data_IF_503922606101
#
_entry.id   IF_503922606101
#
_cell.length_a   1.000
_cell.length_b   1.000
_cell.length_c   1.000
_cell.angle_alpha   90.00
_cell.angle_beta   90.00
_cell.angle_gamma   90.00
#
_symmetry.space_group_name_H-M   'P 1'
#
loop_
_entity.id
_entity.type
_entity.pdbx_description
1 polymer ?
#
# COMPACT_ATOMS: atom_id res chain seq x y z
N UNK A 1 12.87 -11.41 6.51
CA UNK A 1 12.48 -12.75 5.54
C UNK A 1 12.87 -12.99 4.35
N UNK A 2 13.69 -11.86 4.17
CA UNK A 2 14.96 -12.60 2.43
C UNK A 2 16.09 -12.93 2.94
N UNK A 3 16.78 -11.97 4.16
CA UNK A 3 18.14 -12.40 4.75
C UNK A 3 18.19 -14.30 5.13
N UNK A 4 16.78 -14.07 6.00
CA UNK A 4 17.29 -16.04 6.55
C UNK A 4 17.07 -16.88 5.07
N UNK A 5 15.93 -16.52 4.12
CA UNK A 5 15.77 -17.90 3.28
C UNK A 5 16.89 -17.30 2.35
N UNK A 6 17.90 -16.03 1.67
CA UNK A 6 19.14 -15.91 1.13
C UNK A 6 20.33 -16.96 2.54
N UNK A 7 20.45 -16.46 3.49
CA UNK A 7 21.30 -17.41 4.30
C UNK A 7 21.07 -18.96 4.59
N UNK A 8 20.05 -19.39 4.41
CA UNK A 8 19.96 -21.29 3.98
C UNK A 8 20.16 -21.35 2.83
N UNK A 9 19.89 -20.63 1.73
CA UNK A 9 20.62 -20.81 0.72
C UNK A 9 21.95 -21.01 0.17
N UNK A 10 22.76 -19.99 0.69
CA UNK A 10 24.17 -19.96 1.18
C UNK A 10 24.62 -20.86 1.74
N UNK A 11 24.13 -21.44 2.65
CA UNK A 11 24.61 -22.41 3.76
C UNK A 11 24.09 -23.97 2.87
N UNK A 12 23.95 -24.10 2.04
CA UNK A 12 23.37 -24.97 1.14
C UNK A 12 24.26 -24.82 -0.42
N UNK A 13 25.42 -24.33 -0.33
CA UNK A 13 26.15 -24.09 -1.33
C UNK A 13 25.87 -23.47 -2.43
N UNK A 14 24.96 -22.72 -2.48
CA UNK A 14 24.07 -21.81 -3.47
C UNK A 14 24.85 -20.72 -3.75
N UNK A 15 24.00 -19.33 -4.67
CA UNK A 15 24.81 -18.38 -4.70
C UNK A 15 23.11 -17.35 -5.23
N UNK A 16 23.75 -16.09 -4.40
CA UNK A 16 22.23 -15.38 -4.24
C UNK A 16 22.73 -13.71 -4.65
N UNK A 17 21.34 -13.46 -5.41
CA UNK A 17 21.78 -11.86 -5.78
C UNK A 17 20.20 -11.44 -5.53
N UNK A 18 20.44 -10.46 -4.62
CA UNK A 18 19.20 -9.00 -4.35
C UNK A 18 19.24 -7.81 -5.11
N UNK A 19 18.22 -7.45 -5.87
CA UNK A 19 18.30 -6.58 -6.51
C UNK A 19 17.03 -5.44 -6.20
N UNK A 20 17.97 -4.06 -5.86
CA UNK A 20 16.74 -3.23 -5.24
C UNK A 20 17.09 -1.92 -6.27
N UNK A 21 16.04 -0.98 -5.97
CA UNK A 21 16.15 0.07 -6.74
C UNK A 21 16.61 1.96 -6.22
N UNK A 22 17.05 1.13 -4.54
CA UNK A 22 17.58 2.61 -4.26
C UNK A 22 18.47 2.07 -3.34
N UNK A 23 19.72 3.54 -3.04
CA UNK A 23 20.87 2.61 -2.03
C UNK A 23 20.51 2.47 -0.68
N UNK A 24 19.33 3.16 0.18
CA UNK A 24 18.91 2.70 1.43
C UNK A 24 18.77 1.29 1.76
N UNK A 25 17.63 1.13 0.72
CA UNK A 25 17.41 -0.63 0.66
C UNK A 25 18.38 -1.63 0.44
N UNK A 26 19.29 -0.71 -0.46
CA UNK A 26 20.80 -1.54 -0.36
C UNK A 26 21.53 -1.86 0.96
N UNK A 27 21.70 -0.80 1.50
CA UNK A 27 22.43 -0.61 2.73
C UNK A 27 22.05 -1.44 4.00
N UNK A 28 19.76 -1.40 4.37
CA UNK A 28 19.73 -2.04 5.01
C UNK A 28 19.48 -3.41 5.03
N UNK A 29 19.80 -4.01 3.26
CA UNK A 29 19.87 -5.45 2.89
C UNK A 29 21.34 -5.98 3.75
N UNK A 30 22.47 -4.88 3.71
CA UNK A 30 23.58 -5.56 4.06
C UNK A 30 23.39 -5.50 5.30
N UNK A 31 22.88 -4.26 6.46
CA UNK A 31 22.79 -4.51 7.51
C UNK A 31 22.06 -5.95 8.42
N UNK A 32 21.05 -6.36 7.38
CA UNK A 32 20.28 -7.76 8.03
C UNK A 32 20.94 -8.74 7.41
N UNK A 33 21.92 -8.78 6.51
CA UNK A 33 22.37 -10.08 6.33
C UNK A 33 23.83 -10.11 7.26
N UNK A 34 24.68 -8.75 7.74
CA UNK A 34 25.47 -8.55 8.69
C UNK A 34 24.50 -9.19 10.24
N UNK A 35 23.55 -9.47 10.45
CA UNK A 35 23.21 -9.90 11.75
C UNK A 35 22.79 -11.25 11.37
N UNK A 36 22.70 -11.89 10.20
CA UNK A 36 23.05 -13.39 10.21
C UNK A 36 24.65 -13.67 9.86
N UNK A 37 25.60 -13.40 10.20
CA UNK A 37 26.81 -13.53 9.59
C UNK A 37 27.64 -13.45 8.36
N UNK A 38 26.89 -13.05 7.70
CA UNK A 38 26.73 -12.39 5.42
C UNK A 38 27.33 -11.16 5.25
N UNK A 39 28.21 -11.35 4.42
CA UNK A 39 28.78 -9.90 4.56
C UNK A 39 28.60 -9.71 2.38
N UNK A 40 27.43 -9.28 1.77
CA UNK A 40 26.87 -9.38 0.73
C UNK A 40 28.08 -8.44 0.08
N UNK A 41 28.93 -8.60 -1.34
CA UNK A 41 29.45 -7.90 -2.00
C UNK A 41 28.00 -6.96 -2.57
N UNK A 42 28.32 -5.48 -2.61
CA UNK A 42 27.27 -4.16 -3.66
C UNK A 42 28.32 -3.78 -4.75
N UNK A 43 26.68 -3.79 -5.80
CA UNK A 43 27.29 -3.70 -7.06
C UNK A 43 25.98 -2.51 -7.07
N UNK A 44 27.35 -1.57 -7.45
CA UNK A 44 26.57 0.50 -7.63
C UNK A 44 27.25 0.88 -8.55
N UNK A 45 26.87 2.08 -9.39
CA UNK A 45 27.64 2.98 -10.08
C UNK A 45 28.94 3.40 -9.48
N UNK A 46 29.89 2.72 -10.40
CA UNK A 46 31.58 3.19 -10.07
C UNK A 46 32.06 1.96 -9.23
N UNK A 47 31.45 0.73 -8.68
CA UNK A 47 31.63 -0.26 -7.86
C UNK A 47 32.46 -0.88 -8.60
N UNK A 48 33.82 -1.96 -8.48
CA UNK A 48 34.45 -2.96 -8.87
C UNK A 48 34.31 -4.21 -8.45
N UNK A 49 33.45 -4.98 -8.36
CA UNK A 49 32.33 -6.05 -7.39
C UNK A 49 33.44 -7.29 -7.82
N UNK A 50 33.66 -8.40 -6.66
CA UNK A 50 34.10 -9.32 -6.66
C UNK A 50 32.95 -10.30 -7.49
N UNK A 51 32.72 -10.52 -8.89
CA UNK A 51 31.03 -11.31 -9.48
C UNK A 51 31.42 -13.19 -8.55
N UNK A 52 32.82 -13.48 -8.26
CA UNK A 52 32.81 -14.76 -7.54
C UNK A 52 32.09 -15.22 -6.54
N UNK A 53 32.41 -14.01 -5.81
CA UNK A 53 30.71 -14.06 -4.08
C UNK A 53 29.94 -14.66 -4.46
N UNK A 54 29.07 -15.36 -3.22
CA UNK A 54 28.31 -16.40 -3.15
C UNK A 54 26.86 -15.36 -3.12
N UNK A 55 26.78 -14.10 -2.33
CA UNK A 55 25.55 -13.03 -2.16
C UNK A 55 26.03 -11.60 -2.46
N UNK A 56 25.19 -11.56 -3.50
CA UNK A 56 25.89 -10.21 -4.02
C UNK A 56 24.01 -8.95 -3.63
N UNK A 57 24.16 -7.81 -3.35
CA UNK A 57 23.23 -7.02 -3.50
C UNK A 57 23.27 -5.80 -4.89
N UNK A 58 22.52 -5.44 -5.20
CA UNK A 58 22.66 -4.77 -6.55
C UNK A 58 22.01 -3.84 -6.60
N UNK A 59 21.99 -2.44 -7.20
CA UNK A 59 21.09 -1.50 -7.64
C UNK A 59 20.36 -1.88 -8.89
N UNK A 60 19.53 -2.07 -9.40
CA UNK A 60 19.08 -2.56 -10.68
C UNK A 60 19.76 -1.22 -11.77
N UNK A 61 19.39 -0.12 -11.45
CA UNK A 61 19.85 0.62 -12.56
C UNK A 61 21.32 0.47 -12.94
N UNK A 62 22.51 -0.01 -12.48
CA UNK A 62 23.68 -0.73 -12.31
C UNK A 62 23.54 -1.96 -13.34
N UNK A 63 22.63 -2.28 -13.14
CA UNK A 63 22.61 -3.66 -14.00
C UNK A 63 22.45 -3.81 -15.30
N UNK A 64 21.22 -2.87 -15.06
CA UNK A 64 20.08 -2.77 -16.11
C UNK A 64 21.05 -2.32 -17.48
N UNK A 65 21.58 -1.02 -17.14
CA UNK A 65 22.53 -0.78 -18.27
C UNK A 65 22.99 -1.07 -19.15
N UNK A 66 23.77 -2.06 -18.16
CA UNK A 66 24.84 -3.31 -18.62
C UNK A 66 24.87 -3.99 -18.18
N UNK A 67 23.38 -4.99 -18.96
CA UNK A 67 22.83 -6.36 -18.56
C UNK A 67 23.88 -7.48 -19.26
N UNK A 68 24.22 -6.69 -20.39
CA UNK A 68 24.97 -8.31 -21.53
C UNK A 68 26.41 -7.90 -20.35
N UNK A 69 27.13 -6.93 -19.55
CA UNK A 69 28.59 -7.14 -19.49
C UNK A 69 28.09 -8.17 -18.46
N UNK A 70 26.66 -8.48 -17.63
CA UNK A 70 26.56 -8.98 -16.01
C UNK A 70 26.07 -9.98 -16.83
N UNK A 71 25.75 -10.52 -18.32
CA UNK A 71 24.79 -11.64 -18.98
C UNK A 71 24.95 -12.96 -17.79
N UNK A 72 26.45 -13.55 -17.90
CA UNK A 72 27.36 -14.38 -17.20
C UNK A 72 27.27 -14.68 -16.18
N UNK A 73 27.09 -13.33 -15.34
CA UNK A 73 26.85 -13.01 -13.44
C UNK A 73 25.51 -13.53 -13.11
N UNK A 74 24.56 -12.73 -14.18
CA UNK A 74 23.15 -12.71 -13.59
C UNK A 74 22.85 -14.67 -14.02
N UNK A 75 23.25 -15.06 -15.19
CA UNK A 75 22.92 -16.86 -15.53
C UNK A 75 23.27 -17.72 -14.50
N UNK A 76 24.41 -17.18 -13.64
CA UNK A 76 25.32 -17.76 -12.39
C UNK A 76 24.46 -17.90 -11.15
N UNK A 77 23.46 -17.01 -11.04
CA UNK A 77 23.01 -17.37 -9.33
C UNK A 77 21.68 -18.16 -9.73
N UNK A 78 21.84 -18.71 -8.30
CA UNK A 78 20.99 -19.79 -8.47
C UNK A 78 19.42 -19.40 -7.22
N UNK A 79 19.20 -18.00 -6.63
CA UNK A 79 18.57 -17.56 -6.13
C UNK A 79 18.72 -15.58 -6.62
N UNK A 80 17.04 -15.36 -7.26
CA UNK A 80 17.11 -13.78 -7.74
C UNK A 80 16.12 -13.54 -6.52
N UNK A 81 16.39 -12.49 -5.62
CA UNK A 81 15.51 -11.78 -5.17
C UNK A 81 15.15 -10.02 -5.78
N UNK A 82 13.79 -10.06 -6.31
CA UNK A 82 13.55 -8.59 -6.82
C UNK A 82 13.18 -7.59 -5.58
N UNK A 83 13.19 -6.76 -4.61
CA UNK A 83 12.58 -6.12 -3.79
C UNK A 83 11.65 -4.78 -4.46
N UNK A 84 10.85 -4.41 -4.47
CA UNK A 84 9.58 -4.11 -5.05
C UNK A 84 9.33 -4.28 -6.28
N UNK A 85 9.08 -5.99 -6.70
CA UNK A 85 9.20 -6.79 -7.63
C UNK A 85 8.29 -5.88 -8.70
N UNK A 86 6.90 -4.91 -8.19
CA UNK A 86 6.35 -4.54 -9.04
C UNK A 86 6.18 -3.19 -10.10
N UNK A 87 7.94 -2.90 -9.76
CA UNK A 87 8.31 -2.14 -10.60
C UNK A 87 8.86 -2.66 -11.82
N UNK A 88 8.74 -2.02 -13.45
CA UNK A 88 9.19 -2.49 -14.08
C UNK A 88 10.56 -2.80 -14.69
N UNK A 89 11.23 -1.71 -13.80
CA UNK A 89 13.10 -1.48 -13.80
C UNK A 89 13.77 -2.87 -14.32
N UNK A 90 12.94 -4.05 -13.72
CA UNK A 90 13.66 -5.55 -13.18
C UNK A 90 13.61 -5.87 -14.64
N UNK A 91 12.54 -5.58 -15.37
CA UNK A 91 12.38 -6.29 -16.46
C UNK A 91 13.02 -6.61 -17.44
N UNK A 92 14.21 -5.78 -17.40
CA UNK A 92 15.28 -5.66 -18.63
C UNK A 92 16.52 -6.90 -18.26
N UNK A 93 16.13 -7.22 -16.89
CA UNK A 93 16.99 -8.61 -16.34
C UNK A 93 16.66 -9.86 -16.44
N UNK A 94 15.48 -10.05 -16.51
CA UNK A 94 14.93 -11.56 -16.77
C UNK A 94 15.30 -12.18 -18.02
N UNK A 95 15.71 -11.65 -19.43
CA UNK A 95 16.33 -12.53 -20.36
C UNK A 95 17.72 -13.23 -19.86
N UNK A 96 18.35 -12.52 -18.90
CA UNK A 96 19.84 -13.05 -18.41
C UNK A 96 19.72 -14.33 -16.83
N UNK A 97 18.63 -14.08 -16.59
CA UNK A 97 18.62 -14.65 -15.56
C UNK A 97 18.46 -16.21 -15.97
N UNK A 98 19.25 -17.23 -15.49
CA UNK A 98 19.41 -18.84 -15.76
C UNK A 98 18.24 -19.06 -15.35
N UNK A 99 17.91 -20.21 -16.02
CA UNK A 99 16.46 -20.96 -16.34
C UNK A 99 16.09 -21.96 -14.87
N UNK A 100 17.32 -22.25 -14.35
CA UNK A 100 17.28 -23.04 -13.07
C UNK A 100 17.31 -22.27 -11.71
N UNK A 101 17.38 -20.68 -11.56
CA UNK A 101 17.31 -20.03 -11.11
C UNK A 101 15.68 -19.78 -10.04
N UNK A 102 16.15 -19.88 -8.75
CA UNK A 102 14.60 -19.30 -7.81
C UNK A 102 14.77 -18.05 -8.44
N UNK A 103 13.81 -17.17 -8.75
CA UNK A 103 13.00 -16.01 -8.80
C UNK A 103 12.12 -15.45 -8.01
N UNK A 104 12.43 -14.72 -6.73
CA UNK A 104 11.53 -14.25 -6.03
C UNK A 104 10.99 -13.08 -5.91
N UNK A 105 9.65 -12.02 -6.30
CA UNK A 105 9.47 -10.85 -6.46
C UNK A 105 9.20 -10.91 -4.86
N UNK A 106 9.33 -9.49 -3.99
CA UNK A 106 8.91 -8.78 -3.35
C UNK A 106 8.45 -7.69 -3.42
N UNK A 107 6.68 -7.10 -3.04
CA UNK A 107 6.25 -6.31 -2.69
C UNK A 107 5.25 -6.50 -1.72
N UNK A 108 4.75 -5.12 -1.04
CA UNK A 108 3.69 -5.00 -0.60
C UNK A 108 2.34 -4.97 -1.85
N UNK A 109 2.69 -4.43 -2.90
CA UNK A 109 1.67 -4.23 -3.89
C UNK A 109 1.87 -4.87 -5.30
N UNK A 110 1.57 -6.45 -5.57
CA UNK A 110 1.48 -6.70 -6.61
C UNK A 110 0.67 -6.55 -8.18
N UNK A 111 0.73 -5.08 -7.89
CA UNK A 111 -0.50 -4.48 -8.91
C UNK A 111 1.24 -3.65 -10.48
N UNK A 112 1.01 -3.25 -11.26
CA UNK A 112 1.69 -3.07 -12.28
C UNK A 112 0.58 -2.02 -12.91
N UNK A 113 0.57 -1.13 -13.18
CA UNK A 113 -0.66 0.12 -14.19
C UNK A 113 0.23 0.36 -14.86
N UNK A 114 -0.32 0.63 -16.22
CA UNK A 114 0.03 1.37 -18.00
C UNK A 114 1.57 0.27 -18.06
N UNK A 115 1.69 -0.39 -17.66
CA UNK A 115 3.08 -1.80 -17.94
C UNK A 115 2.17 -2.44 -19.04
N UNK A 116 3.58 -2.63 -20.32
CA UNK A 116 2.62 -3.75 -21.38
C UNK A 116 3.09 -5.40 -20.63
N UNK A 117 4.16 -5.26 -19.84
CA UNK A 117 4.45 -6.86 -19.18
C UNK A 117 3.95 -6.63 -18.11
N UNK A 118 2.94 -7.84 -17.95
CA UNK A 118 2.38 -7.98 -16.48
C UNK A 118 3.53 -9.16 -15.87
N UNK A 119 2.90 -8.93 -14.17
CA UNK A 119 3.67 -9.57 -13.38
C UNK A 119 3.99 -11.72 -13.62
N UNK A 120 2.89 -12.06 -14.40
CA UNK A 120 2.70 -13.58 -14.88
C UNK A 120 3.99 -14.03 -16.14
N UNK A 121 4.41 -12.39 -16.35
CA UNK A 121 5.13 -12.96 -17.71
C UNK A 121 6.39 -13.62 -16.91
N UNK A 122 7.17 -13.46 -15.58
CA UNK A 122 7.92 -13.06 -14.73
C UNK A 122 7.88 -14.33 -13.65
N UNK A 123 6.72 -14.18 -13.08
CA UNK A 123 6.46 -15.17 -11.76
C UNK A 123 5.21 -16.12 -12.03
N UNK A 124 5.39 -16.86 -11.69
CA UNK A 124 4.59 -18.13 -11.44
C UNK A 124 2.97 -18.21 -10.71
N UNK A 125 3.24 -17.73 -9.01
CA UNK A 125 2.49 -17.92 -8.06
C UNK A 125 2.78 -16.55 -7.81
N UNK A 126 1.52 -16.49 -6.72
CA UNK A 126 1.63 -15.33 -5.44
C UNK A 126 1.31 -15.79 -4.43
N UNK A 127 2.15 -15.50 -3.21
CA UNK A 127 2.16 -16.04 -1.95
C UNK A 127 1.88 -15.00 -1.21
N UNK A 128 0.77 -14.92 -1.01
CA UNK A 128 -0.13 -13.75 0.46
C UNK A 128 -0.25 -14.75 1.95
N UNK A 129 0.34 -14.54 2.75
CA UNK A 129 0.34 -15.44 3.87
C UNK A 129 -0.46 -14.79 4.89
N UNK A 130 -0.58 -13.62 5.11
CA UNK A 130 -1.50 -12.61 5.70
C UNK A 130 -2.06 -11.71 5.43
N UNK A 131 -3.17 -11.14 5.29
CA UNK A 131 -3.83 -9.72 5.36
C UNK A 131 -3.69 -8.38 6.28
N UNK A 132 -3.49 -7.80 5.50
CA UNK A 132 -3.23 -6.35 6.64
C UNK A 132 -4.42 -6.34 7.82
N UNK A 133 -5.92 -6.59 7.80
CA UNK A 133 -6.47 -7.25 9.18
C UNK A 133 -5.96 -7.82 9.84
N UNK A 134 -5.83 -9.17 9.26
CA UNK A 134 -4.88 -9.89 10.47
C UNK A 134 -3.67 -10.07 11.09
N UNK A 135 -2.66 -8.51 10.10
CA UNK A 135 -1.30 -8.04 10.96
C UNK A 135 -1.93 -7.47 11.73
N UNK A 136 -3.26 -6.43 11.60
CA UNK A 136 -3.31 -5.76 13.03
C UNK A 136 -4.03 -6.39 14.33
N UNK A 137 -4.74 -7.29 13.77
CA UNK A 137 -5.31 -8.64 14.78
C UNK A 137 -4.17 -8.94 15.52
N UNK A 138 -3.36 -9.32 15.04
CA UNK A 138 -2.03 -9.88 15.60
C UNK A 138 -1.11 -8.75 16.42
N UNK A 139 -1.26 -7.66 16.08
CA UNK A 139 -0.61 -6.63 16.45
C UNK A 139 0.84 -6.60 15.82
N UNK A 140 0.93 -7.12 14.70
CA UNK A 140 2.17 -7.00 14.04
C UNK A 140 2.19 -5.54 13.41
N UNK A 141 0.67 -4.73 13.30
CA UNK A 141 0.60 -3.34 12.39
C UNK A 141 -0.10 -2.69 13.65
N UNK A 142 -0.01 -1.38 13.70
CA UNK A 142 -1.09 -0.26 14.14
C UNK A 142 -2.48 -0.21 13.32
N UNK A 143 -3.49 0.22 14.23
CA UNK A 143 -4.86 0.35 13.68
C UNK A 143 -4.93 1.58 12.94
N UNK A 144 -5.93 2.23 12.10
CA UNK A 144 -5.51 3.41 11.05
C UNK A 144 -7.25 3.66 11.53
N UNK A 145 -7.02 5.45 12.52
CA UNK A 145 -8.13 6.25 12.41
C UNK A 145 -8.24 6.96 11.60
N UNK A 146 -9.36 6.49 10.06
CA UNK A 146 -8.67 7.53 8.85
C UNK A 146 -9.93 8.77 9.26
N UNK A 147 -9.83 10.21 8.37
CA UNK A 147 -10.53 11.12 8.50
C UNK A 147 -10.44 11.56 6.82
N UNK A 148 -11.72 11.88 6.27
CA UNK A 148 -11.33 12.37 4.71
C UNK A 148 -12.48 13.64 4.51
N UNK A 149 -12.25 14.27 3.48
CA UNK A 149 -12.96 15.25 2.95
C UNK A 149 -13.52 14.51 1.57
N UNK A 150 -14.81 15.04 0.86
CA UNK A 150 -15.06 14.76 -0.69
C UNK A 150 -14.40 16.09 -1.45
N UNK A 151 -13.63 16.00 -2.04
CA UNK A 151 -12.89 16.65 -3.03
C UNK A 151 -13.67 16.19 -4.41
N UNK A 152 -14.09 17.22 -4.93
CA UNK A 152 -13.72 16.77 -6.66
C UNK A 152 -12.82 17.19 -7.63
N UNK A 153 -12.18 15.85 -7.76
CA UNK A 153 -11.06 15.69 -8.72
C UNK A 153 -11.44 15.46 -10.36
N UNK A 154 -12.41 15.37 -10.24
CA UNK A 154 -13.07 15.76 -12.00
C UNK A 154 -12.32 16.78 -12.54
N UNK A 155 -11.99 16.31 -14.25
CA UNK A 155 -11.04 17.08 -14.26
C UNK A 155 -9.36 17.50 -14.70
N UNK A 156 -9.11 16.84 -13.62
CA UNK A 156 -7.57 16.39 -13.60
C UNK A 156 -7.26 15.83 -14.25
N UNK A 157 -6.39 16.33 -15.12
CA UNK A 157 -5.20 15.59 -16.26
C UNK A 157 -4.95 14.13 -15.67
N UNK A 158 -4.14 13.36 -16.24
CA UNK A 158 -3.83 11.83 -15.75
C UNK A 158 -2.31 11.85 -16.68
N UNK A 159 -1.09 11.69 -16.03
CA UNK A 159 0.25 12.07 -16.07
C UNK A 159 0.68 10.53 -15.71
N UNK A 160 1.15 9.65 -16.89
CA UNK A 160 2.42 8.55 -16.42
C UNK A 160 1.03 7.45 -15.40
N UNK A 161 -0.24 7.59 -15.74
CA UNK A 161 -0.97 6.62 -15.11
C UNK A 161 -1.74 7.17 -13.57
N UNK A 162 -1.35 8.40 -13.19
CA UNK A 162 -1.64 8.97 -11.89
C UNK A 162 -2.15 10.73 -12.08
N UNK A 163 -2.54 11.54 -10.99
CA UNK A 163 -3.33 12.65 -11.51
C UNK A 163 -1.79 13.59 -11.65
N UNK A 164 -1.78 14.71 -12.55
CA UNK A 164 -1.07 15.76 -12.82
C UNK A 164 -0.86 16.13 -11.39
N UNK A 165 0.56 16.45 -11.19
CA UNK A 165 0.57 16.79 -9.83
C UNK A 165 0.73 18.49 -9.89
N UNK A 166 0.89 18.94 -10.92
CA UNK A 166 1.08 20.81 -10.73
C UNK A 166 -0.93 21.18 -10.59
N UNK A 167 -1.58 20.06 -11.90
CA UNK A 167 -2.69 20.66 -11.77
C UNK A 167 -3.57 20.66 -10.26
N UNK A 168 -3.37 19.59 -9.92
CA UNK A 168 -3.48 18.71 -8.53
C UNK A 168 -3.27 19.94 -7.51
N UNK A 169 -2.02 20.46 -7.70
CA UNK A 169 -1.72 21.59 -6.35
C UNK A 169 -2.47 22.80 -6.44
N UNK A 170 -2.80 23.10 -8.02
CA UNK A 170 -3.28 24.54 -8.15
C UNK A 170 -4.73 24.43 -7.28
N UNK A 171 -5.43 23.14 -8.20
CA UNK A 171 -6.84 22.69 -6.99
C UNK A 171 -6.80 22.96 -5.92
N UNK A 172 -5.70 22.22 -5.05
CA UNK A 172 -5.80 22.13 -3.40
C UNK A 172 -5.43 23.96 -3.26
N UNK A 173 -4.92 24.32 -3.71
CA UNK A 173 -4.60 25.90 -3.54
C UNK A 173 -5.74 26.87 -3.79
N UNK A 174 -6.67 26.85 -4.68
CA UNK A 174 -7.96 27.61 -5.12
C UNK A 174 -8.69 27.33 -4.34
N UNK A 175 -8.60 25.96 -3.63
CA UNK A 175 -9.82 25.59 -2.32
C UNK A 175 -9.50 25.58 -1.18
N UNK A 176 -8.39 26.29 -0.47
CA UNK A 176 -7.06 26.65 0.96
C UNK A 176 -7.72 25.30 1.40
N UNK A 177 -7.50 24.05 0.91
CA UNK A 177 -7.52 22.82 1.69
C UNK A 177 -6.18 22.69 2.27
N UNK A 178 -5.19 24.04 2.59
CA UNK A 178 -4.14 24.05 3.43
C UNK A 178 -4.71 24.64 4.85
N UNK A 179 -5.86 25.53 5.05
CA UNK A 179 -6.05 26.02 6.03
C UNK A 179 -6.94 24.41 6.83
N UNK A 180 -8.01 23.90 6.13
CA UNK A 180 -8.44 22.67 6.25
C UNK A 180 -7.37 21.66 6.96
N UNK A 181 -6.48 21.67 6.61
CA UNK A 181 -5.05 20.55 7.07
C UNK A 181 -4.39 21.26 8.33
N UNK A 182 -4.71 22.31 8.69
CA UNK A 182 -3.71 23.28 9.90
C UNK A 182 -4.71 22.97 11.19
N UNK A 183 -6.23 23.30 10.84
CA UNK A 183 -7.12 23.38 11.82
C UNK A 183 -7.79 21.83 11.88
N UNK A 184 -7.64 20.87 11.36
CA UNK A 184 -8.15 19.69 11.64
C UNK A 184 -6.90 18.82 12.43
N UNK A 185 -5.59 19.27 11.66
CA UNK A 185 -4.14 18.51 12.40
C UNK A 185 -4.23 18.99 13.57
N UNK A 186 -4.50 20.20 14.13
CA UNK A 186 -4.54 20.99 16.08
C UNK A 186 -6.15 20.33 16.33
N UNK A 187 -7.18 20.13 15.74
CA UNK A 187 -8.21 19.49 16.68
C UNK A 187 -8.02 18.23 16.78
N UNK A 188 -7.42 16.77 15.64
CA UNK A 188 -7.61 15.64 15.69
C UNK A 188 -6.37 14.89 16.26
N UNK A 189 -5.28 15.50 16.16
CA UNK A 189 -3.95 14.72 16.27
C UNK A 189 -2.67 15.98 16.93
N UNK A 190 -3.20 16.98 17.63
CA UNK A 190 -2.27 18.32 18.21
C UNK A 190 -0.88 17.58 18.22
N UNK A 191 0.19 17.79 18.41
CA UNK A 191 1.73 17.61 19.19
C UNK A 191 2.03 16.18 18.65
N UNK A 192 1.53 15.61 17.74
CA UNK A 192 1.44 14.26 16.86
C UNK A 192 3.13 14.42 15.99
N UNK A 193 3.99 12.85 16.17
CA UNK A 193 4.68 13.08 15.19
C UNK A 193 4.34 12.87 13.26
N UNK A 194 3.85 13.64 12.60
CA UNK A 194 3.37 13.81 11.58
C UNK A 194 4.21 13.54 9.80
N UNK A 195 3.95 12.66 9.02
CA UNK A 195 4.98 12.45 7.88
C UNK A 195 3.64 13.12 7.07
N UNK A 196 3.45 14.48 6.28
CA UNK A 196 2.93 14.30 5.22
C UNK A 196 3.31 14.61 3.89
N UNK A 197 2.68 14.00 2.94
CA UNK A 197 2.77 13.74 1.63
C UNK A 197 2.07 14.80 0.86
N UNK A 198 2.81 15.42 -0.18
CA UNK A 198 1.95 16.67 -0.70
C UNK A 198 2.58 16.03 -2.50
N UNK A 199 1.58 16.83 -3.40
CA UNK A 199 2.01 16.53 -5.04
C UNK A 199 3.51 17.08 -5.46
N UNK A 200 3.71 17.76 -5.03
CA UNK A 200 4.87 18.65 -5.84
C UNK A 200 5.56 18.93 -4.37
N UNK A 201 6.86 20.04 -5.45
CA UNK A 201 7.77 20.15 -3.94
C UNK A 201 7.58 21.83 -3.70
N UNK A 202 6.81 22.58 -4.41
CA UNK A 202 6.04 23.90 -4.27
C UNK A 202 4.92 23.65 -3.15
N UNK A 203 4.15 22.79 -3.64
CA UNK A 203 3.06 22.79 -2.73
C UNK A 203 3.85 22.31 -1.29
N UNK A 204 4.48 21.35 -1.05
CA UNK A 204 4.97 21.28 -0.16
C UNK A 204 5.88 21.96 0.93
N UNK A 205 6.91 22.58 0.34
CA UNK A 205 7.05 23.61 0.51
C UNK A 205 6.00 24.87 1.08
N UNK A 206 5.05 25.87 0.18
CA UNK A 206 4.16 26.12 0.91
C UNK A 206 3.08 25.66 2.08
N UNK A 207 2.73 24.38 2.16
CA UNK A 207 2.20 23.90 3.00
C UNK A 207 3.33 23.71 4.81
N UNK A 208 4.54 23.69 4.46
CA UNK A 208 6.09 23.57 5.66
C UNK A 208 5.43 25.05 6.02
N UNK A 209 5.63 26.03 5.05
CA UNK A 209 5.74 27.52 5.61
C UNK A 209 4.66 27.78 6.27
N UNK A 210 3.15 27.18 5.81
CA UNK A 210 2.43 27.74 6.83
C UNK A 210 1.82 27.04 7.96
N UNK A 211 2.05 25.18 7.94
CA UNK A 211 2.41 24.91 9.31
C UNK A 211 3.47 25.72 10.55
N UNK A 212 4.45 26.22 9.89
CA UNK A 212 5.57 27.13 10.50
C UNK A 212 4.72 28.62 11.42
N UNK A 213 3.95 29.07 10.50
CA UNK A 213 3.45 30.10 10.33
C UNK A 213 2.12 30.53 11.61
N UNK A 214 1.67 28.82 11.73
CA UNK A 214 0.58 28.56 12.72
C UNK A 214 1.36 27.79 14.02
N UNK A 215 2.43 28.03 13.90
CA UNK A 215 2.99 28.01 15.28
C UNK A 215 3.45 26.12 15.29
N UNK A 216 3.64 25.59 14.71
CA UNK A 216 4.03 23.85 14.48
C UNK A 216 4.71 23.58 14.30
N UNK A 217 5.89 22.44 14.60
CA UNK A 217 7.27 22.34 13.96
C UNK A 217 7.00 21.82 13.17
N UNK A 218 7.36 22.24 11.67
CA UNK A 218 7.69 21.66 10.79
C UNK A 218 8.56 21.95 9.58
N UNK A 219 9.54 20.74 9.23
CA UNK A 219 10.64 21.03 8.10
C UNK A 219 9.84 20.12 7.01
N UNK A 220 10.74 20.64 5.65
CA UNK A 220 10.27 20.27 4.47
C UNK A 220 11.17 19.18 4.23
N UNK A 221 11.05 18.23 3.30
CA UNK A 221 12.26 17.11 2.68
C UNK A 221 11.80 17.00 1.12
N UNK A 222 13.01 17.19 0.52
CA UNK A 222 12.82 16.52 -1.18
C UNK A 222 14.08 16.04 -1.74
N UNK A 223 14.29 15.83 -2.59
CA UNK A 223 14.78 15.54 -3.19
C UNK A 223 16.05 16.44 -4.04
N UNK A 224 16.15 17.55 -4.46
CA UNK A 224 16.82 18.57 -4.59
C UNK A 224 17.61 19.16 -3.02
N UNK A 225 17.37 18.59 -2.14
CA UNK A 225 18.40 19.07 -1.36
C UNK A 225 20.01 18.42 -1.19
N UNK A 226 20.91 19.27 -0.61
CA UNK A 226 22.29 18.56 -0.36
C UNK A 226 21.67 17.10 0.78
N UNK A 227 22.74 15.76 0.50
CA UNK A 227 22.56 15.02 1.20
C UNK A 227 22.79 15.42 2.64
N UNK A 228 23.99 16.86 2.94
CA UNK A 228 23.61 16.53 4.70
C UNK A 228 22.68 17.15 5.15
N UNK A 229 21.87 18.35 4.46
CA UNK A 229 20.87 18.77 4.53
C UNK A 229 19.58 17.59 4.88
N UNK A 230 19.69 16.73 4.38
CA UNK A 230 18.57 15.48 3.65
C UNK A 230 18.78 14.77 5.11
N UNK A 231 20.04 14.32 5.41
CA UNK A 231 20.23 13.70 6.75
C UNK A 231 20.35 14.45 8.15
N UNK A 232 20.52 15.44 8.31
CA UNK A 232 20.34 16.36 9.17
C UNK A 232 18.56 16.31 10.04
N UNK A 233 18.01 16.82 8.73
CA UNK A 233 16.52 16.76 8.47
C UNK A 233 15.44 15.71 8.95
N UNK A 234 16.00 14.58 9.01
CA UNK A 234 15.90 13.06 9.07
C UNK A 234 16.45 12.77 10.48
N UNK A 235 17.32 13.00 10.67
CA UNK A 235 17.84 12.97 11.93
C UNK A 235 17.26 13.99 13.44
N UNK A 236 16.32 15.17 12.45
CA UNK A 236 15.53 15.95 13.33
C UNK A 236 14.19 15.13 13.32
N UNK A 237 14.07 14.38 12.40
CA UNK A 237 12.68 14.35 12.79
C UNK A 237 12.15 12.96 13.43
N UNK A 238 13.46 11.48 13.29
CA UNK A 238 13.47 10.67 14.45
C UNK A 238 13.86 11.65 15.83
N UNK A 239 14.23 12.40 16.61
CA UNK A 239 14.19 12.70 17.67
C UNK A 239 13.14 13.41 18.22
N UNK A 240 12.48 14.76 17.28
CA UNK A 240 11.41 15.59 17.90
C UNK A 240 10.29 14.89 18.02
N UNK A 241 10.00 14.55 19.09
CA UNK A 241 8.33 13.92 19.09
C UNK A 241 7.29 14.67 18.13
N UNK A 242 7.06 16.15 18.08
CA UNK A 242 6.00 17.04 17.53
C UNK A 242 6.78 17.13 16.16
N UNK A 243 7.34 16.39 15.48
CA UNK A 243 7.99 17.24 14.42
C UNK A 243 6.63 16.48 12.82
N UNK A 244 6.64 17.59 12.44
CA UNK A 244 5.59 17.56 11.27
C UNK A 244 6.83 17.54 10.12
N UNK A 245 6.97 16.45 9.30
CA UNK A 245 7.80 16.21 8.20
C UNK A 245 7.20 16.54 6.52
N UNK A 246 7.03 17.78 5.89
CA UNK A 246 6.36 17.72 4.66
C UNK A 246 7.50 16.95 3.90
N UNK A 247 6.64 16.51 2.43
CA UNK A 247 7.69 15.73 2.03
C UNK A 247 7.14 15.42 0.57
N UNK A 248 7.47 14.86 -0.89
CA UNK A 248 7.20 14.92 -2.32
C UNK A 248 7.87 13.51 -2.29
N UNK A 249 6.92 12.45 -2.00
CA UNK A 249 7.43 10.90 -2.37
C UNK A 249 8.61 10.10 -2.17
N UNK A 250 9.36 11.00 -1.53
CA UNK A 250 11.06 10.26 -1.02
C UNK A 250 10.52 9.60 0.19
N UNK A 251 10.28 9.57 0.85
CA UNK A 251 9.92 8.97 1.95
C UNK A 251 8.25 7.91 1.99
N UNK A 252 8.18 7.30 0.65
CA UNK A 252 7.17 6.30 0.47
C UNK A 252 8.01 5.28 0.64
N UNK A 253 9.25 4.79 0.03
CA UNK A 253 10.36 3.56 0.67
C UNK A 253 11.63 3.83 1.42
N UNK A 254 12.24 2.95 1.68
CA UNK A 254 13.51 3.22 2.83
C UNK A 254 13.22 3.53 4.02
N UNK A 255 12.56 4.54 4.18
CA UNK A 255 12.36 5.18 5.91
C UNK A 255 11.67 4.81 6.55
N UNK A 256 12.70 4.16 7.59
CA UNK A 256 11.97 3.45 8.98
C UNK A 256 12.04 4.31 10.06
N UNK A 257 10.58 5.13 10.50
CA UNK A 257 10.74 5.82 11.67
C UNK A 257 9.20 5.30 12.43
N UNK A 258 9.24 4.05 13.39
CA UNK A 258 8.21 3.40 13.45
C UNK A 258 7.16 4.13 14.98
N UNK A 259 7.31 6.02 15.34
CA UNK A 259 6.93 6.37 15.79
C UNK A 259 6.34 7.22 15.25
N UNK A 260 5.87 7.47 13.84
CA UNK A 260 4.89 7.98 13.21
C UNK A 260 3.67 8.04 13.59
N UNK A 261 3.32 9.03 14.23
CA UNK A 261 1.34 8.59 14.73
C UNK A 261 0.49 9.42 13.85
N UNK A 262 0.76 10.52 12.60
CA UNK A 262 -0.03 10.92 12.04
C UNK A 262 0.29 10.90 10.24
N UNK A 263 -0.24 10.46 9.40
CA UNK A 263 0.08 10.57 7.89
C UNK A 263 -0.91 11.61 7.49
N UNK A 264 -0.72 12.46 6.97
CA UNK A 264 -1.30 13.54 6.01
C UNK A 264 -1.24 13.25 4.30
N UNK A 265 -2.19 12.75 4.17
CA UNK A 265 -2.55 12.72 2.54
C UNK A 265 -2.89 14.20 1.58
N UNK A 266 -1.72 15.08 1.75
CA UNK A 266 -2.16 16.14 1.20
C UNK A 266 -1.95 16.16 -0.06
N UNK A 267 -2.16 14.80 -0.88
CA UNK A 267 -2.51 15.15 -2.49
C UNK A 267 -3.40 13.76 -2.57
N UNK A 268 -3.67 13.60 -4.11
CA UNK A 268 -4.99 12.62 -4.32
C UNK A 268 -4.25 11.61 -5.07
N UNK A 269 -3.82 10.26 -5.39
CA UNK A 269 -3.39 9.77 -6.34
C UNK A 269 -4.29 8.54 -6.81
N UNK A 270 -4.14 7.87 -8.05
CA UNK A 270 -4.80 6.50 -8.52
C UNK A 270 -3.81 5.21 -8.39
N UNK A 271 -2.47 5.58 -8.02
CA UNK A 271 -1.81 4.31 -7.62
C UNK A 271 -2.21 4.40 -6.14
N UNK A 272 -2.68 2.84 -6.05
CA UNK A 272 -3.10 2.05 -4.91
C UNK A 272 -2.07 1.60 -4.30
N UNK A 273 -0.40 1.21 -5.22
CA UNK A 273 0.79 1.27 -4.22
C UNK A 273 1.33 2.32 -3.62
N UNK A 274 1.23 3.19 -4.49
CA UNK A 274 1.53 4.69 -3.73
C UNK A 274 0.44 5.06 -2.64
N UNK A 275 -0.42 5.19 -2.61
CA UNK A 275 -1.63 4.92 -1.56
C UNK A 275 -1.27 4.20 -0.38
N UNK A 276 -1.08 3.10 -0.34
CA UNK A 276 -0.27 1.89 0.52
C UNK A 276 0.92 2.21 1.10
N UNK A 277 1.87 2.37 0.39
CA UNK A 277 3.06 2.54 0.86
C UNK A 277 3.31 3.89 1.49
N UNK A 278 2.37 5.44 1.39
CA UNK A 278 2.31 6.35 1.95
C UNK A 278 2.10 5.99 3.57
N UNK A 279 0.80 5.40 3.48
CA UNK A 279 -0.49 4.77 4.51
C UNK A 279 0.67 4.08 5.67
N UNK A 280 1.59 3.19 4.91
CA UNK A 280 2.25 2.37 5.96
C UNK A 280 3.20 3.00 6.64
N UNK A 281 3.73 4.01 6.37
CA UNK A 281 4.85 4.73 7.17
C UNK A 281 3.93 4.87 8.70
N UNK A 282 2.75 5.25 8.37
CA UNK A 282 2.03 5.10 9.83
C UNK A 282 1.85 3.91 10.67
N UNK A 283 2.08 2.53 9.97
CA UNK A 283 1.29 1.41 10.06
C UNK A 283 2.21 0.13 11.54
N UNK A 284 3.43 0.75 11.36
CA UNK A 284 4.64 0.27 12.15
C UNK A 284 3.76 0.53 13.71
N UNK A 285 4.07 -0.34 14.90
CA UNK A 285 4.05 -1.05 16.19
C UNK A 285 4.89 -0.55 16.95
N UNK A 286 4.80 0.17 17.79
CA UNK A 286 5.99 0.01 19.15
C UNK A 286 5.14 0.02 20.26
N UNK A 287 5.77 -0.43 21.52
CA UNK A 287 5.36 -0.33 22.50
C UNK A 287 4.27 0.89 23.12
N UNK A 288 4.43 1.81 22.80
CA UNK A 288 3.60 2.90 23.48
C UNK A 288 2.33 3.10 22.03
N UNK A 289 2.85 2.56 20.82
CA UNK A 289 1.46 2.84 19.55
C UNK A 289 1.17 1.57 18.71
N UNK A 290 -0.46 1.70 19.11
CA UNK A 290 -0.99 0.29 18.53
C UNK A 290 -2.09 1.01 17.37
N UNK A 291 -1.80 2.16 17.34
CA UNK A 291 -3.18 3.04 16.58
C UNK A 291 -2.01 4.87 15.86
N UNK A 292 -2.86 4.76 14.80
CA UNK A 292 -2.14 6.07 13.89
C UNK A 292 -3.59 6.59 13.34
N UNK A 293 -3.33 8.00 12.65
CA UNK A 293 -4.22 8.72 12.47
C UNK A 293 -4.10 8.97 11.02
N UNK A 294 -4.69 8.88 9.94
CA UNK A 294 -5.02 9.39 8.39
C UNK A 294 -5.28 10.67 8.19
N UNK A 295 -5.11 11.93 8.00
CA UNK A 295 -6.25 12.75 7.65
C UNK A 295 -5.66 12.66 5.83
N UNK A 296 -6.85 12.53 5.19
CA UNK A 296 -7.02 12.28 3.87
C UNK A 296 -7.26 13.24 3.02
N UNK A 297 -7.16 14.35 2.76
CA UNK A 297 -7.28 15.45 1.82
C UNK A 297 -7.49 15.38 0.39
N UNK A 298 -7.27 13.74 -0.19
CA UNK A 298 -7.15 13.70 -1.74
C UNK A 298 -7.90 12.73 -1.96
N UNK A 299 -8.71 12.36 -0.70
CA UNK A 299 -10.08 11.11 -1.08
C UNK A 299 -9.47 10.62 -1.44
N UNK A 300 -8.58 9.93 -1.03
CA UNK A 300 -7.85 8.45 -1.53
C UNK A 300 -8.73 7.10 -1.03
N UNK A 301 -8.99 7.23 0.16
CA UNK A 301 -9.80 6.45 0.42
C UNK A 301 -10.87 5.78 -0.16
N UNK A 302 -11.61 6.69 -1.13
CA UNK A 302 -12.45 6.64 -1.89
C UNK A 302 -12.25 6.07 -3.58
N UNK A 303 -11.21 6.51 -3.59
CA UNK A 303 -10.66 5.60 -5.06
C UNK A 303 -10.17 4.17 -4.66
N UNK A 304 -9.81 4.09 -3.76
CA UNK A 304 -8.62 2.61 -3.25
C UNK A 304 -9.18 1.82 -1.70
N UNK A 305 -10.38 2.20 -1.31
CA UNK A 305 -10.53 1.74 -0.17
C UNK A 305 -10.22 2.34 1.19
N UNK A 306 -10.29 1.84 2.48
CA UNK A 306 -9.65 1.85 3.62
C UNK A 306 -8.31 1.40 3.36
N UNK A 307 -7.27 1.54 4.31
CA UNK A 307 -5.90 1.04 3.95
C UNK A 307 -6.11 -0.38 4.62
N UNK A 308 -6.99 -0.66 6.06
CA UNK A 308 -7.06 -2.20 6.16
C UNK A 308 -7.59 -3.04 5.04
N UNK A 309 -8.23 -2.36 4.26
CA UNK A 309 -9.36 -3.53 3.74
C UNK A 309 -8.92 -4.46 2.98
N UNK A 310 -9.44 -5.51 2.77
CA UNK A 310 -9.00 -6.91 2.90
C UNK A 310 -8.74 -6.63 1.05
N UNK A 311 -7.65 -6.88 0.44
CA UNK A 311 -7.44 -7.51 -0.96
C UNK A 311 -7.34 -8.64 -1.69
N UNK A 312 -7.79 -8.96 -3.20
CA UNK A 312 -7.39 -9.55 -3.79
C UNK A 312 -5.79 -9.30 -4.59
N UNK A 313 -5.38 -10.55 -4.41
CA UNK A 313 -3.76 -9.70 -5.55
C UNK A 313 -4.16 -10.63 -6.36
N UNK A 314 -3.30 -10.26 -7.85
CA UNK A 314 -3.31 -11.40 -9.05
C UNK A 314 -2.09 -10.78 -10.05
N UNK A 315 -1.17 -11.74 -10.52
CA UNK A 315 -0.09 -11.55 -11.17
C UNK A 315 -0.68 -10.67 -12.25
N UNK A 316 -1.72 -11.58 -12.90
CA UNK A 316 -2.16 -11.48 -14.56
C UNK A 316 -2.49 -9.82 -14.42
N UNK A 317 -2.91 -9.27 -15.88
CA UNK A 317 -3.07 -7.74 -15.87
C UNK A 317 -4.40 -7.55 -16.05
N UNK A 318 -5.02 -7.27 -14.84
CA UNK A 318 -6.32 -6.73 -14.89
C UNK A 318 -6.97 -6.28 -16.16
N UNK A 319 -8.08 -6.63 -16.76
CA UNK A 319 -8.97 -6.24 -17.82
C UNK A 319 -8.68 -5.07 -17.91
N UNK A 320 -8.73 -3.97 -18.26
CA UNK A 320 -8.98 -3.13 -18.75
C UNK A 320 -10.41 -2.51 -18.76
N UNK A 321 -11.14 -2.13 -17.37
CA UNK A 321 -12.27 -1.93 -17.28
C UNK A 321 -12.82 -1.43 -18.51
N UNK A 322 -13.33 -2.13 -19.05
CA UNK A 322 -14.72 -0.94 -19.99
C UNK A 322 -15.15 0.00 -19.46
N UNK A 323 -14.71 1.36 -19.92
CA UNK A 323 -15.12 2.73 -19.39
C UNK A 323 -16.71 2.13 -19.36
N UNK A 324 -17.19 2.19 -18.33
CA UNK A 324 -18.88 2.07 -17.88
C UNK A 324 -19.07 4.00 -18.26
N UNK A 325 -19.46 3.50 -19.79
CA UNK A 325 -19.72 4.97 -20.53
C UNK A 325 -20.67 5.43 -19.12
N UNK A 326 -20.33 6.44 -18.27
CA UNK A 326 -20.94 7.37 -17.61
C UNK A 326 -21.96 7.61 -18.75
N UNK A 327 -22.98 7.30 -17.99
CA UNK A 327 -24.55 7.46 -18.35
C UNK A 327 -24.95 8.76 -19.14
N UNK A 328 -24.82 8.69 -20.31
CA UNK A 328 -25.13 10.20 -21.56
C UNK A 328 -25.83 10.89 -21.25
N UNK A 329 -27.16 10.54 -19.99
CA UNK A 329 -28.47 11.18 -19.69
C UNK A 329 -28.71 11.01 -18.67
N UNK A 330 -29.25 12.40 -17.43
CA UNK A 330 -29.64 12.48 -15.98
C UNK A 330 -30.63 12.50 -16.16
N UNK A 331 -31.88 12.64 -15.17
CA UNK A 331 -33.00 12.29 -15.03
C UNK A 331 -33.30 14.03 -14.32
N UNK A 332 -33.92 14.87 -15.11
CA UNK A 332 -34.93 15.98 -14.46
C UNK A 332 -35.47 15.74 -13.09
N UNK A 333 -34.97 16.52 -12.16
CA UNK A 333 -35.71 16.48 -10.80
C UNK A 333 -37.03 17.13 -10.95
N UNK A 334 -37.25 17.67 -11.81
CA UNK A 334 -38.76 18.39 -11.68
C UNK A 334 -39.50 18.05 -12.27
N UNK A 335 -39.42 17.27 -13.61
CA UNK A 335 -40.22 16.17 -14.63
C UNK A 335 -40.20 14.97 -15.10
N UNK A 336 -39.05 14.28 -14.37
CA UNK A 336 -38.62 13.11 -14.37
C UNK A 336 -37.81 12.66 -15.60
N UNK A 337 -38.10 13.81 -16.95
CA UNK A 337 -37.66 13.23 -18.28
C UNK A 337 -36.02 13.43 -18.19
N UNK A 338 -35.74 12.24 -19.20
CA UNK A 338 -34.08 12.00 -19.43
C UNK A 338 -33.61 13.32 -20.22
N UNK A 339 -32.54 14.19 -20.04
CA UNK A 339 -31.74 15.15 -20.82
C UNK A 339 -30.19 14.52 -20.92
N UNK A 340 -29.70 14.92 -21.74
CA UNK A 340 -28.21 14.82 -21.67
C UNK A 340 -27.60 15.24 -20.36
N UNK A 341 -26.76 14.47 -20.20
CA UNK A 341 -25.81 14.77 -18.82
C UNK A 341 -24.94 16.04 -18.70
N UNK A 342 -25.20 16.42 -19.90
CA UNK A 342 -24.42 18.16 -20.38
C UNK A 342 -25.38 19.20 -19.94
N UNK A 343 -26.60 18.67 -20.28
CA UNK A 343 -27.49 19.61 -20.36
C UNK A 343 -27.90 20.87 -18.68
N UNK A 344 -27.77 21.77 -18.99
CA UNK A 344 -27.74 22.88 -18.34
C UNK A 344 -29.23 23.39 -17.97
N UNK A 345 -30.28 22.89 -19.01
CA UNK A 345 -31.81 23.29 -19.03
C UNK A 345 -32.32 22.02 -19.50
N UNK A 346 -33.28 22.00 -18.77
CA UNK A 346 -34.38 20.22 -19.11
C UNK A 346 -35.37 21.06 -20.72
N UNK A 347 -34.88 20.70 -21.48
CA UNK A 347 -35.99 21.14 -22.85
C UNK A 347 -37.51 20.16 -22.43
N UNK A 348 -38.05 19.78 -21.79
CA UNK A 348 -39.11 18.91 -21.75
C UNK A 348 -40.18 20.34 -20.43
N UNK A 349 -39.51 20.87 -19.52
CA UNK A 349 -39.70 21.55 -18.47
C UNK A 349 -39.15 22.85 -18.10
N UNK A 350 -37.69 23.40 -18.87
CA UNK A 350 -37.34 24.41 -18.48
C UNK A 350 -36.79 24.59 -17.28
N UNK A 351 -36.58 23.09 -16.56
CA UNK A 351 -35.74 23.24 -15.24
C UNK A 351 -34.21 23.32 -15.42
N UNK A 352 -33.42 24.25 -14.66
CA UNK A 352 -32.15 25.09 -14.87
C UNK A 352 -31.64 23.73 -13.94
N UNK A 353 -30.93 23.07 -14.17
CA UNK A 353 -29.76 21.88 -13.60
C UNK A 353 -28.54 22.81 -12.72
N UNK A 354 -28.78 23.55 -11.59
CA UNK A 354 -27.92 24.46 -10.83
C UNK A 354 -26.84 23.59 -10.89
N UNK A 355 -25.37 24.20 -11.17
CA UNK A 355 -24.37 23.22 -11.31
C UNK A 355 -24.39 22.85 -9.47
N UNK A 356 -24.08 21.12 -9.29
CA UNK A 356 -23.78 20.59 -7.76
C UNK A 356 -23.23 21.86 -7.38
N UNK A 357 -23.28 22.58 -6.51
CA UNK A 357 -22.44 23.80 -5.55
C UNK A 357 -21.36 22.57 -4.88
N UNK A 358 -20.32 23.05 -5.00
CA UNK A 358 -19.07 22.51 -4.28
C UNK A 358 -18.97 22.56 -3.21
N UNK A 359 -19.11 21.49 -1.95
CA UNK A 359 -19.34 21.86 -1.10
C UNK A 359 -18.16 22.90 -0.22
N UNK A 360 -16.82 22.65 -1.27
CA UNK A 360 -15.90 23.90 -0.39
C UNK A 360 -15.54 24.75 -1.82
N UNK A 361 -16.93 25.59 -1.83
CA UNK A 361 -16.95 26.69 -2.91
C UNK A 361 -17.16 27.94 -1.88
N UNK A 362 -17.53 27.64 -0.48
CA UNK A 362 -17.06 28.61 1.17
C UNK A 362 -16.06 28.70 1.47
N UNK A 363 -15.11 29.60 1.86
CA UNK A 363 -14.23 30.52 2.45
C UNK A 363 -14.19 30.01 4.05
N UNK A 364 -14.87 29.14 4.62
CA UNK A 364 -14.85 28.25 5.40
C UNK A 364 -13.89 26.74 5.62
N UNK A 365 -13.48 26.51 6.66
CA UNK A 365 -12.24 25.86 6.73
C UNK A 365 -12.97 24.52 6.61
N UNK A 366 -12.47 23.27 5.75
CA UNK A 366 -13.08 22.21 5.40
C UNK A 366 -12.77 21.08 7.19
N UNK A 367 -14.35 20.86 7.44
CA UNK A 367 -14.30 19.76 8.21
C UNK A 367 -13.37 18.36 7.99
N UNK A 368 -12.65 17.76 8.27
CA UNK A 368 -12.59 16.35 8.08
C UNK A 368 -13.95 15.50 9.22
N UNK A 369 -14.55 14.69 8.69
CA UNK A 369 -15.56 13.82 9.69
C UNK A 369 -14.32 12.45 9.56
N UNK A 370 -14.85 11.42 10.83
CA UNK A 370 -14.38 9.96 10.94
C UNK A 370 -15.03 9.03 9.79
N UNK A 371 -14.12 8.66 8.88
CA UNK A 371 -14.93 7.94 8.01
C UNK A 371 -15.17 6.33 8.86
N UNK A 372 -16.42 5.73 8.61
CA UNK A 372 -17.30 4.88 9.05
C UNK A 372 -15.87 3.89 8.83
N UNK A 373 -15.44 2.98 9.89
CA UNK A 373 -14.49 1.74 9.33
C UNK A 373 -15.72 0.86 9.47
N UNK A 374 -15.08 -0.02 8.13
CA UNK A 374 -15.67 -1.25 8.17
C UNK A 374 -16.22 -2.27 9.51
N UNK A 375 -17.08 -2.55 10.11
CA UNK A 375 -16.84 -2.66 11.46
C UNK A 375 -16.19 -4.44 11.62
N UNK A 376 -14.98 -3.76 12.23
CA UNK A 376 -14.53 -4.66 12.83
C UNK A 376 -14.81 -6.06 13.00
N UNK A 377 -14.36 -7.41 12.16
CA UNK A 377 -14.55 -8.35 13.25
C UNK A 377 -13.68 -8.36 14.29
N UNK A 378 -15.04 -8.50 15.05
CA UNK A 378 -14.17 -9.16 16.67
C UNK A 378 -13.46 -10.05 16.35
N UNK A 379 -12.07 -9.85 17.54
CA UNK A 379 -11.17 -10.96 17.08
C UNK A 379 -11.29 -12.40 16.96
N UNK A 380 -11.29 -12.70 15.33
CA UNK A 380 -11.73 -14.23 15.15
C UNK A 380 -11.70 -15.03 16.41
N UNK A 381 -10.68 -14.91 17.08
CA UNK A 381 -10.86 -15.89 18.23
C UNK A 381 -11.42 -15.92 19.39
N UNK A 382 -11.99 -14.83 19.21
CA UNK A 382 -13.15 -14.22 20.24
C UNK A 382 -14.77 -14.66 20.07
N UNK A 383 -14.96 -14.95 18.84
CA UNK A 383 -16.40 -14.99 18.34
C UNK A 383 -16.28 -16.33 18.51
N UNK A 384 -17.72 -16.55 18.90
CA UNK A 384 -18.10 -18.11 18.92
C UNK A 384 -18.44 -18.90 17.10
N UNK A 385 -18.76 -20.24 17.24
CA UNK A 385 -18.74 -20.75 16.10
C UNK A 385 -19.71 -20.54 15.04
N UNK A 386 -21.02 -19.83 15.93
CA UNK A 386 -21.87 -19.08 15.21
C UNK A 386 -21.82 -18.09 14.69
N UNK A 387 -21.37 -16.56 14.92
CA UNK A 387 -21.13 -15.91 15.01
C UNK A 387 -19.75 -15.72 13.68
N UNK A 388 -18.87 -16.73 13.86
CA UNK A 388 -18.07 -16.90 13.05
C UNK A 388 -18.72 -17.43 11.31
N UNK A 389 -19.56 -18.37 11.54
CA UNK A 389 -20.47 -18.93 10.35
C UNK A 389 -21.33 -17.67 9.88
N UNK A 390 -22.10 -17.31 10.81
CA UNK A 390 -22.27 -16.00 10.58
C UNK A 390 -22.31 -14.75 9.26
N UNK A 391 -20.85 -14.59 10.06
CA UNK A 391 -20.13 -13.59 9.09
C UNK A 391 -19.66 -14.36 7.49
N UNK A 392 -19.29 -15.32 7.57
CA UNK A 392 -19.21 -16.17 6.52
C UNK A 392 -20.24 -16.47 5.48
N UNK A 393 -21.63 -16.34 6.06
CA UNK A 393 -22.73 -16.16 5.27
C UNK A 393 -23.23 -14.75 4.85
N UNK A 394 -22.61 -13.67 5.53
CA UNK A 394 -23.05 -12.37 5.01
C UNK A 394 -22.02 -12.06 3.68
N UNK A 395 -20.96 -12.32 3.92
CA UNK A 395 -20.15 -12.52 3.15
C UNK A 395 -20.10 -12.80 1.39
N UNK A 396 -20.77 -12.02 0.93
CA UNK A 396 -21.18 -13.21 -0.37
C UNK A 396 -20.01 -13.06 -1.16
N UNK A 397 -18.66 -11.93 -1.20
CA UNK A 397 -17.85 -12.09 -2.08
C UNK A 397 -16.51 -12.99 -1.82
N UNK A 398 -16.49 -13.13 -0.45
CA UNK A 398 -15.38 -13.76 0.42
C UNK A 398 -15.49 -15.12 1.76
N UNK A 399 -16.93 -15.06 1.78
CA UNK A 399 -17.39 -16.01 2.92
C UNK A 399 -16.75 -17.34 2.34
N UNK A 400 -16.46 -17.94 1.48
CA UNK A 400 -15.87 -19.12 1.47
C UNK A 400 -14.37 -19.18 1.62
N UNK A 401 -13.72 -17.72 1.44
CA UNK A 401 -12.40 -18.05 2.05
C UNK A 401 -12.03 -17.93 3.63
N UNK A 402 -13.05 -17.12 4.07
CA UNK A 402 -13.40 -16.81 5.35
C UNK A 402 -13.22 -18.16 6.12
N UNK A 403 -14.47 -18.88 5.77
CA UNK A 403 -14.85 -20.24 6.03
C UNK A 403 -13.26 -21.30 5.85
N UNK A 404 -12.71 -21.63 4.87
CA UNK A 404 -11.49 -22.39 4.46
C UNK A 404 -10.20 -21.40 5.53
N UNK A 405 -10.42 -20.24 5.74
CA UNK A 405 -9.23 -19.57 7.56
C UNK A 405 -9.86 -20.22 8.53
N UNK A 406 -10.97 -19.90 8.43
CA UNK A 406 -11.33 -20.68 9.84
C UNK A 406 -11.13 -21.84 10.17
N UNK A 407 -11.80 -22.63 9.32
CA UNK A 407 -10.93 -24.71 9.19
C UNK A 407 -9.83 -24.56 9.51
N UNK A 408 -8.85 -23.90 8.56
CA UNK A 408 -7.72 -24.09 8.83
C UNK A 408 -6.87 -23.61 10.06
N UNK A 409 -7.39 -23.00 11.09
CA UNK A 409 -7.00 -22.46 12.44
C UNK A 409 -7.96 -23.45 13.38
N UNK A 410 -8.36 -24.42 13.01
CA UNK A 410 -9.24 -24.96 14.13
C UNK A 410 -8.97 -26.65 14.57
N UNK A 411 -8.43 -26.80 15.60
CA UNK A 411 -7.53 -27.63 16.15
C UNK A 411 -8.66 -28.94 16.61
N UNK A 412 -9.55 -28.65 16.86
CA UNK A 412 -10.29 -29.83 16.85
C UNK A 412 -11.48 -30.26 15.96
N UNK A 413 -11.56 -31.31 15.80
CA UNK A 413 -12.21 -32.01 14.71
C UNK A 413 -13.88 -31.62 14.95
N UNK A 414 -14.31 -31.91 16.22
CA UNK A 414 -15.98 -32.05 16.32
C UNK A 414 -15.99 -30.12 15.92
N UNK A 415 -15.21 -29.38 16.57
CA UNK A 415 -15.47 -27.92 16.07
C UNK A 415 -15.76 -27.36 14.90
N UNK A 416 -14.95 -28.18 13.57
CA UNK A 416 -15.21 -28.43 13.00
C UNK A 416 -15.74 -28.78 11.80
N UNK A 417 -16.75 -29.83 12.44
CA UNK A 417 -17.77 -30.67 12.31
C UNK A 417 -19.19 -29.65 12.63
N UNK A 418 -19.23 -29.38 13.53
CA UNK A 418 -20.07 -28.21 13.97
C UNK A 418 -20.20 -27.11 12.79
N UNK A 419 -19.28 -26.15 12.89
CA UNK A 419 -18.48 -25.13 12.21
C UNK A 419 -19.23 -25.18 10.54
N UNK A 420 -19.09 -26.02 10.04
CA UNK A 420 -19.53 -26.68 8.63
C UNK A 420 -21.30 -26.62 8.78
N UNK A 421 -21.27 -27.66 9.46
CA UNK A 421 -23.02 -27.60 10.12
C UNK A 421 -23.76 -26.56 9.83
N UNK A 422 -22.97 -25.52 10.80
CA UNK A 422 -23.53 -24.43 10.79
C UNK A 422 -23.58 -23.25 9.37
N UNK A 423 -22.48 -23.55 8.92
CA UNK A 423 -22.67 -23.24 7.12
C UNK A 423 -23.40 -23.52 6.31
N UNK A 424 -24.73 -24.69 6.95
CA UNK A 424 -25.60 -25.39 5.81
C UNK A 424 -24.75 -26.23 5.24
N UNK A 425 -23.89 -26.67 5.35
CA UNK A 425 -22.56 -27.93 4.31
C UNK A 425 -22.38 -28.96 5.24
N UNK A 426 -22.33 -29.70 3.89
CA UNK A 426 -22.24 -31.33 4.64
C UNK A 426 -20.58 -31.50 4.75
N UNK A 427 -19.69 -32.12 5.86
CA UNK A 427 -18.47 -32.24 6.36
C UNK A 427 -18.03 -32.90 5.01
N UNK A 428 -18.41 -33.59 4.52
CA UNK A 428 -18.25 -34.17 2.95
C UNK A 428 -17.91 -32.76 1.91
N UNK A 429 -18.66 -32.03 2.22
CA UNK A 429 -18.40 -30.79 1.26
C UNK A 429 -16.80 -29.92 1.22
N UNK A 430 -16.79 -30.49 3.22
CA UNK A 430 -14.64 -29.98 3.27
C UNK A 430 -14.13 -31.07 2.78
N UNK A 431 -14.34 -32.18 2.76
CA UNK A 431 -13.32 -33.04 2.50
C UNK A 431 -13.13 -33.71 0.82
N UNK A 432 -13.68 -33.05 0.34
CA UNK A 432 -14.01 -34.15 -1.12
C UNK A 432 -13.53 -33.40 -2.12
N UNK A 433 -13.17 -31.74 -1.96
CA UNK A 433 -12.37 -31.24 -3.88
C UNK A 433 -11.38 -30.17 -3.56
N UNK A 434 -11.19 -29.77 -3.25
CA UNK A 434 -9.93 -28.72 -3.28
C UNK A 434 -8.93 -28.70 -1.74
N UNK A 435 -9.44 -28.98 -0.69
CA UNK A 435 -9.29 -28.94 -0.02
C UNK A 435 -7.74 -29.77 1.07
N UNK A 436 -7.70 -31.26 0.15
CA UNK A 436 -6.82 -32.21 0.28
C UNK A 436 -5.71 -31.95 0.81
N UNK A 437 -4.83 -30.93 0.05
CA UNK A 437 -3.53 -30.49 0.16
C UNK A 437 -3.22 -29.16 1.13
N UNK A 438 -4.29 -28.55 1.74
CA UNK A 438 -4.03 -27.61 2.19
C UNK A 438 -4.83 -27.21 3.22
N UNK A 439 -5.19 -28.27 4.52
CA UNK A 439 -5.75 -27.87 5.83
C UNK A 439 -4.91 -29.52 6.73
N UNK A 440 -4.42 -29.04 7.83
CA UNK A 440 -3.82 -29.86 8.59
C UNK A 440 -4.57 -31.19 8.85
N UNK A 441 -3.84 -32.07 9.84
CA UNK A 441 -4.74 -32.97 10.05
C UNK A 441 -5.16 -32.54 11.32
N UNK A 442 -6.04 -32.77 11.71
CA UNK A 442 -7.05 -32.57 12.82
C UNK A 442 -6.36 -33.38 14.03
N UNK A 443 -5.54 -33.05 15.49
CA UNK A 443 -5.76 -33.76 16.00
C UNK A 443 -6.76 -34.32 16.70
N UNK A 444 -6.16 -35.39 17.88
CA UNK A 444 -7.68 -36.17 18.71
C UNK A 444 -8.59 -34.97 19.61
N UNK A 445 -9.48 -36.23 20.11
CA UNK A 445 -10.46 -35.66 20.77
C UNK A 445 -9.81 -33.86 22.02
N UNK A 446 -10.98 -33.52 21.84
CA UNK A 446 -10.14 -32.41 22.76
C UNK A 446 -10.42 -32.69 24.19
N UNK A 447 -9.79 -32.31 24.99
CA UNK A 447 -9.89 -32.61 26.84
C UNK A 447 -10.76 -32.41 27.21
N UNK A 448 -11.66 -33.23 28.02
CA UNK A 448 -12.70 -33.40 29.09
C UNK A 448 -12.62 -32.14 29.79
#
# INVERSE_FOLDING_TARGET
>A
MFSYMVARHIERGGTALVVTDRIELMKQAGGAFGRLGLSPVNISAGSKPDLTHPLHVAMVETLSRRAEDYALFLASKSLVIFDEAHKTAFDKLFPFIGADAYVIGATATPERKGSQISLDEHYRDIVQPVDTPDLIDLGFLSDAMTYGIPIDLKGIKKVGGDYDANEMAARYEERRVFEGVIENYKRICPGTKTLAFSANIAQSKDLCDRLRGAGLNARHLDSEMADWQRTETLDWFRSEPTAILCNVGILTTGFDCPDILTIILYRATTSLPLFLQMVGRGSRVTKLKNTFTILDFGNNVKAHKMWEAPRVWSLEKKPKREKKEASSVKDCPSCGGMVAASAKVCKMCAYEFKPKRDPLAHNEAVVLSLLPKIERIKKLNTLSLEEKAHLCRIDKQNGRKLAGFILYNMTYKADAEKFVTLLGKSFRWFTTSEARGRYPVFGGPPPK
#
